data_IF_829228152084
#
_entry.id   IF_829228152084
#
_cell.length_a   1.000
_cell.length_b   1.000
_cell.length_c   1.000
_cell.angle_alpha   90.00
_cell.angle_beta   90.00
_cell.angle_gamma   90.00
#
_symmetry.space_group_name_H-M   'P 1'
#
loop_
_entity.id
_entity.type
_entity.pdbx_description
1 polymer ?
#
# COMPACT_ATOMS: atom_id res chain seq x y z
N UNK A 1 -24.18 28.51 90.28
CA UNK A 1 -24.17 28.59 88.98
C UNK A 1 -22.75 27.93 89.09
N UNK A 2 -22.79 26.57 88.21
CA UNK A 2 -21.74 25.74 88.03
C UNK A 2 -21.06 26.27 86.92
N UNK A 3 -19.24 26.32 86.86
CA UNK A 3 -19.32 26.88 85.60
C UNK A 3 -18.61 25.21 84.93
N UNK A 4 -18.32 25.34 83.52
CA UNK A 4 -18.13 24.30 82.91
C UNK A 4 -16.40 23.84 82.71
N UNK A 5 -16.19 22.72 82.97
CA UNK A 5 -14.34 22.09 83.24
C UNK A 5 -14.13 21.76 81.76
N UNK A 6 -12.44 22.23 82.08
CA UNK A 6 -12.00 22.76 80.82
C UNK A 6 -11.49 21.69 80.46
N UNK A 7 -11.50 21.59 79.20
CA UNK A 7 -10.25 20.77 78.03
C UNK A 7 -9.72 20.09 79.05
N UNK A 8 -9.57 18.66 79.08
CA UNK A 8 -7.84 18.16 79.44
C UNK A 8 -7.26 18.29 78.22
N UNK A 9 -6.11 18.88 77.77
CA UNK A 9 -5.53 19.06 76.97
C UNK A 9 -4.35 17.41 76.85
N UNK A 10 -4.92 16.12 76.40
CA UNK A 10 -3.73 15.21 76.40
C UNK A 10 -2.66 15.79 75.51
N UNK A 11 -1.18 15.71 76.61
CA UNK A 11 0.34 15.52 75.75
C UNK A 11 0.45 14.29 75.25
N UNK A 12 0.76 14.18 73.67
CA UNK A 12 0.92 12.90 73.29
C UNK A 12 2.01 13.32 73.32
N UNK A 13 3.03 12.10 73.95
CA UNK A 13 4.38 12.26 73.78
C UNK A 13 4.61 12.05 72.15
N UNK A 14 5.73 12.37 72.04
CA UNK A 14 6.22 12.13 71.13
C UNK A 14 6.59 10.80 70.46
N UNK A 15 6.40 10.36 69.02
CA UNK A 15 6.78 8.97 68.60
C UNK A 15 8.08 8.66 68.85
N UNK A 16 8.13 7.58 69.13
CA UNK A 16 9.32 6.48 69.58
C UNK A 16 10.09 6.36 68.18
N UNK A 17 10.90 6.98 67.91
CA UNK A 17 11.46 6.96 66.41
C UNK A 17 12.80 5.77 66.84
N UNK A 18 12.19 4.40 66.13
CA UNK A 18 12.78 3.14 66.70
C UNK A 18 14.17 3.30 65.05
N UNK A 19 15.53 3.20 65.39
CA UNK A 19 16.68 3.46 64.59
C UNK A 19 16.28 2.58 63.46
N UNK A 20 16.59 3.12 62.27
CA UNK A 20 16.11 1.90 60.87
C UNK A 20 17.20 0.94 61.06
N UNK A 21 16.58 -0.28 60.87
CA UNK A 21 17.63 -1.55 61.26
C UNK A 21 18.72 -1.67 60.27
N UNK A 22 20.12 -0.85 60.63
CA UNK A 22 21.36 -1.12 59.94
C UNK A 22 21.48 -2.30 59.57
N UNK A 23 20.43 -2.64 58.22
CA UNK A 23 21.50 -4.02 57.22
C UNK A 23 22.75 -4.18 57.37
N UNK A 24 23.55 -4.62 57.53
CA UNK A 24 25.25 -5.02 57.94
C UNK A 24 25.27 -4.97 55.96
N UNK A 25 26.75 -4.74 56.03
CA UNK A 25 26.97 -4.92 54.38
C UNK A 25 26.95 -6.36 54.55
N UNK A 26 25.95 -6.49 53.18
CA UNK A 26 25.77 -8.28 52.95
C UNK A 26 27.91 -8.41 51.58
N UNK A 27 28.04 -9.18 52.77
CA UNK A 27 29.76 -9.70 51.90
C UNK A 27 28.97 -10.02 50.32
N UNK A 28 29.30 -9.30 49.82
CA UNK A 28 28.79 -9.08 48.16
C UNK A 28 30.29 -10.08 47.87
N UNK A 29 30.68 -11.55 48.64
CA UNK A 29 30.73 -12.18 47.39
C UNK A 29 30.16 -12.21 46.16
N UNK A 30 29.93 -10.73 45.34
CA UNK A 30 29.84 -10.86 44.04
C UNK A 30 30.96 -11.89 43.39
N UNK A 31 30.13 -12.80 43.34
CA UNK A 31 30.44 -13.96 42.50
C UNK A 31 31.15 -13.46 41.30
N UNK A 32 32.62 -13.45 41.12
CA UNK A 32 32.82 -12.55 40.56
C UNK A 32 32.20 -12.87 39.02
N UNK A 33 31.60 -11.67 38.35
CA UNK A 33 31.43 -11.81 37.11
C UNK A 33 31.70 -12.26 35.94
N UNK A 34 31.30 -13.62 35.79
CA UNK A 34 32.40 -14.63 34.81
C UNK A 34 32.40 -14.07 33.28
N UNK A 35 34.15 -14.20 33.72
CA UNK A 35 34.37 -12.85 32.45
C UNK A 35 33.92 -13.69 31.04
N UNK A 36 33.40 -14.85 31.02
CA UNK A 36 33.40 -15.48 29.75
C UNK A 36 31.61 -15.78 29.77
N UNK A 37 30.87 -15.46 31.23
CA UNK A 37 29.38 -15.41 30.55
C UNK A 37 28.98 -14.91 29.83
N UNK A 38 29.62 -13.43 29.42
CA UNK A 38 28.68 -12.54 28.20
C UNK A 38 28.61 -13.56 26.95
N UNK A 39 30.08 -13.50 26.48
CA UNK A 39 30.50 -14.78 25.35
C UNK A 39 29.77 -15.68 25.34
N UNK A 40 29.91 -16.65 26.46
CA UNK A 40 29.06 -18.11 26.20
C UNK A 40 27.84 -17.45 26.46
N UNK A 41 26.99 -17.16 26.95
CA UNK A 41 25.51 -16.45 26.49
C UNK A 41 25.04 -15.87 25.01
N UNK A 42 26.04 -15.37 24.53
CA UNK A 42 26.02 -14.88 23.35
C UNK A 42 26.07 -15.69 22.06
N UNK A 43 27.13 -17.09 22.84
CA UNK A 43 27.10 -18.01 21.91
C UNK A 43 25.83 -18.79 21.73
N UNK A 44 25.35 -19.48 22.97
CA UNK A 44 24.27 -19.58 22.79
C UNK A 44 23.67 -19.44 22.12
N UNK A 45 23.09 -17.66 22.59
CA UNK A 45 21.97 -16.95 21.92
C UNK A 45 22.14 -17.07 20.25
N UNK A 46 23.23 -17.19 19.41
CA UNK A 46 23.32 -16.81 18.01
C UNK A 46 23.49 -18.28 17.41
N UNK A 47 23.77 -19.67 18.67
CA UNK A 47 22.89 -20.39 18.02
C UNK A 47 21.72 -21.29 18.04
N UNK A 48 20.91 -20.50 18.93
CA UNK A 48 19.24 -21.00 18.24
C UNK A 48 19.13 -20.08 17.56
N UNK A 49 19.64 -18.69 17.38
CA UNK A 49 18.82 -17.94 16.39
C UNK A 49 19.01 -18.50 15.13
N UNK A 50 20.54 -19.29 14.65
CA UNK A 50 20.27 -20.11 13.69
C UNK A 50 19.94 -21.02 12.87
N UNK A 51 19.07 -21.67 14.46
CA UNK A 51 18.13 -23.01 14.56
C UNK A 51 17.16 -22.42 14.33
N UNK A 52 16.58 -21.83 14.67
CA UNK A 52 15.25 -20.97 14.49
C UNK A 52 15.18 -20.48 12.37
N UNK A 53 16.39 -19.66 12.50
CA UNK A 53 16.34 -19.36 10.72
C UNK A 53 16.53 -20.80 9.94
N UNK A 54 17.05 -21.97 10.42
CA UNK A 54 16.84 -23.35 9.81
C UNK A 54 15.72 -24.40 10.13
N UNK A 55 14.66 -23.44 11.02
CA UNK A 55 13.72 -24.24 11.12
C UNK A 55 13.43 -25.16 12.21
N UNK A 56 14.69 -25.30 13.01
CA UNK A 56 14.92 -26.64 13.81
C UNK A 56 14.81 -26.41 15.31
N UNK A 57 13.07 -25.88 15.57
CA UNK A 57 13.12 -25.45 16.92
C UNK A 57 13.17 -26.52 17.95
N UNK A 58 12.81 -27.57 17.77
CA UNK A 58 12.56 -29.24 18.67
C UNK A 58 13.42 -29.48 19.81
N UNK A 59 14.79 -28.70 20.15
CA UNK A 59 15.70 -28.68 21.23
C UNK A 59 15.89 -27.69 21.78
N UNK A 60 15.42 -26.86 21.55
CA UNK A 60 15.17 -24.57 22.30
C UNK A 60 14.45 -25.17 23.66
N UNK A 61 15.73 -24.93 24.42
CA UNK A 61 15.03 -24.54 25.99
C UNK A 61 14.66 -23.07 25.82
N UNK A 62 13.58 -22.41 25.63
CA UNK A 62 13.17 -21.13 25.46
C UNK A 62 13.17 -20.49 27.26
N UNK A 63 12.97 -20.87 28.35
CA UNK A 63 13.68 -20.53 29.54
C UNK A 63 15.32 -19.89 29.82
N UNK A 64 16.02 -21.75 29.46
CA UNK A 64 17.36 -20.76 29.53
C UNK A 64 17.92 -19.68 28.76
N UNK A 65 17.51 -19.98 27.37
CA UNK A 65 17.48 -18.67 26.71
C UNK A 65 16.84 -17.19 26.86
N UNK A 66 16.12 -17.18 27.42
CA UNK A 66 15.21 -16.08 27.60
C UNK A 66 16.11 -15.06 29.42
N UNK A 67 16.61 -16.35 29.92
CA UNK A 67 17.69 -16.29 30.68
C UNK A 67 18.96 -15.57 30.79
N UNK A 68 19.54 -16.22 29.53
CA UNK A 68 20.77 -15.33 29.06
C UNK A 68 20.62 -14.42 28.77
N UNK A 69 19.55 -14.11 27.53
CA UNK A 69 19.25 -12.81 27.07
C UNK A 69 18.96 -11.84 27.89
N UNK A 70 18.23 -12.03 28.90
CA UNK A 70 18.06 -11.08 30.40
C UNK A 70 19.08 -11.16 31.12
N UNK A 71 19.88 -11.59 31.33
CA UNK A 71 21.71 -11.67 32.39
C UNK A 71 22.18 -10.42 31.37
N UNK A 72 22.67 -11.25 29.84
CA UNK A 72 23.02 -9.88 29.59
C UNK A 72 22.58 -8.45 29.36
N UNK A 73 21.40 -7.87 29.35
CA UNK A 73 21.07 -6.83 29.81
C UNK A 73 20.85 -6.26 30.98
N UNK A 74 20.95 -7.55 31.75
CA UNK A 74 21.06 -6.88 33.30
C UNK A 74 22.57 -6.60 33.77
N UNK A 75 23.66 -7.21 33.50
CA UNK A 75 25.27 -6.99 33.18
C UNK A 75 25.37 -5.82 32.29
N UNK A 76 24.83 -5.12 31.99
CA UNK A 76 25.01 -3.55 31.25
C UNK A 76 24.76 -4.09 29.66
N UNK A 77 25.21 -5.18 28.83
CA UNK A 77 25.41 -5.67 27.73
C UNK A 77 24.47 -5.80 27.27
N UNK A 78 23.30 -4.74 26.91
CA UNK A 78 22.00 -4.75 25.89
C UNK A 78 22.35 -4.36 24.86
N UNK A 79 23.39 -3.41 24.52
CA UNK A 79 24.32 -3.04 23.10
C UNK A 79 24.46 -4.26 22.44
N UNK A 80 25.28 -5.29 22.85
CA UNK A 80 26.21 -6.20 22.78
C UNK A 80 24.80 -7.30 21.81
N UNK A 81 24.37 -7.54 22.65
CA UNK A 81 23.13 -8.38 22.58
C UNK A 81 21.96 -7.93 20.99
N UNK A 82 21.81 -6.63 20.92
CA UNK A 82 21.22 -5.97 19.88
C UNK A 82 22.06 -6.09 18.61
N UNK A 83 22.72 -5.54 18.73
CA UNK A 83 23.94 -5.79 17.89
C UNK A 83 23.69 -7.13 17.11
N UNK A 84 24.28 -8.52 18.04
CA UNK A 84 24.30 -10.06 18.05
C UNK A 84 22.43 -10.27 17.15
N UNK A 85 21.44 -9.41 17.47
CA UNK A 85 20.38 -9.82 16.77
C UNK A 85 20.68 -9.57 15.76
N UNK A 86 20.53 -8.16 15.48
CA UNK A 86 20.93 -7.33 14.09
C UNK A 86 21.57 -8.25 13.21
N UNK A 87 22.49 -8.64 13.77
CA UNK A 87 23.70 -9.36 12.63
C UNK A 87 23.37 -10.58 12.69
N UNK A 88 22.87 -11.53 13.47
CA UNK A 88 22.08 -12.97 13.08
C UNK A 88 21.06 -12.67 12.45
N UNK A 89 20.08 -12.10 12.41
CA UNK A 89 19.02 -11.68 11.02
C UNK A 89 19.62 -11.76 9.94
N UNK A 90 20.28 -10.58 9.74
CA UNK A 90 21.03 -10.12 8.51
C UNK A 90 21.67 -11.58 7.61
N UNK A 91 22.27 -12.10 8.77
CA UNK A 91 22.99 -13.35 8.13
C UNK A 91 22.22 -14.41 7.80
N UNK A 92 21.37 -14.76 8.39
CA UNK A 92 20.21 -15.47 7.82
C UNK A 92 19.60 -15.06 6.77
N UNK A 93 18.86 -13.58 6.74
CA UNK A 93 18.44 -13.58 5.26
C UNK A 93 19.29 -13.45 4.21
N UNK A 94 20.60 -13.37 4.37
CA UNK A 94 21.57 -13.40 3.40
C UNK A 94 22.05 -14.61 2.62
N UNK A 95 21.44 -15.86 3.40
CA UNK A 95 22.12 -17.08 2.91
C UNK A 95 20.31 -17.22 1.90
N UNK A 96 19.60 -16.87 2.64
CA UNK A 96 17.90 -17.42 2.24
C UNK A 96 17.93 -16.51 0.68
N UNK A 97 18.12 -15.36 0.77
CA UNK A 97 18.62 -14.76 -0.45
C UNK A 97 19.61 -15.59 -1.83
N UNK A 98 20.77 -15.98 -1.12
CA UNK A 98 21.77 -16.66 -2.14
C UNK A 98 20.96 -17.93 -2.85
N UNK A 99 20.26 -18.32 -1.58
CA UNK A 99 19.52 -19.79 -2.10
C UNK A 99 18.60 -19.56 -3.50
N UNK A 100 17.68 -18.16 -3.03
CA UNK A 100 16.85 -18.10 -3.53
C UNK A 100 16.81 -17.57 -5.22
N UNK A 101 18.61 -17.01 -5.31
CA UNK A 101 19.20 -16.79 -6.44
C UNK A 101 19.97 -17.64 -7.27
N UNK A 102 20.46 -18.96 -6.80
CA UNK A 102 20.79 -20.07 -6.97
C UNK A 102 19.29 -20.78 -7.94
N UNK A 103 18.26 -20.58 -7.71
CA UNK A 103 16.91 -21.65 -7.93
C UNK A 103 16.82 -20.48 -9.51
N UNK A 104 17.41 -19.61 -10.15
CA UNK A 104 17.00 -18.45 -11.38
C UNK A 104 16.52 -19.78 -11.91
N UNK A 105 16.25 -20.90 -12.56
CA UNK A 105 15.76 -21.63 -13.48
C UNK A 105 14.36 -21.65 -13.65
N UNK A 106 13.92 -21.87 -12.01
CA UNK A 106 12.63 -22.54 -12.14
C UNK A 106 10.95 -21.81 -12.43
N UNK A 107 10.04 -21.71 -12.91
CA UNK A 107 8.78 -21.26 -12.70
C UNK A 107 8.12 -20.12 -12.05
N UNK A 108 7.87 -19.32 -12.56
CA UNK A 108 7.49 -18.03 -11.50
C UNK A 108 6.52 -18.29 -10.84
N UNK A 109 5.48 -19.34 -10.47
CA UNK A 109 4.66 -19.75 -9.72
C UNK A 109 5.31 -20.54 -8.22
N UNK A 110 6.87 -21.27 -8.78
CA UNK A 110 7.37 -22.09 -8.18
C UNK A 110 8.28 -20.95 -7.41
N UNK A 111 9.01 -20.41 -8.06
CA UNK A 111 9.66 -18.78 -7.15
C UNK A 111 9.01 -18.14 -6.86
N UNK A 112 7.64 -17.95 -6.73
CA UNK A 112 7.09 -17.16 -5.74
C UNK A 112 6.68 -17.57 -4.68
N UNK A 113 6.15 -19.09 -4.80
CA UNK A 113 5.95 -19.99 -3.35
C UNK A 113 7.68 -20.26 -2.31
N UNK A 114 8.25 -20.21 -3.39
CA UNK A 114 9.99 -20.13 -2.47
C UNK A 114 10.14 -19.52 -1.74
N UNK A 115 9.91 -17.84 -2.47
CA UNK A 115 10.48 -16.80 -1.91
C UNK A 115 8.99 -16.53 -0.42
N UNK A 116 7.72 -17.07 -0.82
CA UNK A 116 7.07 -16.79 0.28
C UNK A 116 7.09 -17.84 1.29
N UNK A 117 7.11 -18.80 0.97
CA UNK A 117 7.53 -19.93 2.03
C UNK A 117 9.32 -19.39 2.73
N UNK A 118 9.93 -18.47 2.32
CA UNK A 118 11.15 -18.37 3.27
C UNK A 118 10.71 -16.60 3.84
N UNK A 119 9.91 -16.37 3.57
CA UNK A 119 9.24 -14.95 3.94
C UNK A 119 8.71 -15.02 4.92
N UNK A 120 7.59 -16.46 4.91
CA UNK A 120 7.15 -16.99 6.36
C UNK A 120 8.07 -17.48 7.44
N UNK A 121 9.09 -18.43 7.15
CA UNK A 121 10.01 -19.28 7.62
C UNK A 121 10.58 -18.04 8.28
N UNK A 122 11.21 -16.65 7.83
CA UNK A 122 11.63 -15.63 8.59
C UNK A 122 10.56 -15.12 9.27
N UNK A 123 9.35 -14.97 9.04
CA UNK A 123 8.87 -13.84 10.53
C UNK A 123 8.53 -14.93 11.68
N UNK A 124 8.33 -16.43 11.13
CA UNK A 124 8.46 -17.42 12.36
C UNK A 124 9.93 -17.08 13.25
N UNK A 125 10.98 -16.53 12.72
CA UNK A 125 12.16 -16.70 13.09
C UNK A 125 12.24 -15.23 14.41
N UNK A 126 11.70 -14.60 13.39
CA UNK A 126 12.12 -12.84 14.35
C UNK A 126 10.72 -13.16 15.18
N UNK A 127 9.76 -13.51 15.60
CA UNK A 127 8.88 -14.01 16.22
C UNK A 127 9.71 -14.85 17.65
N UNK A 128 10.21 -15.87 17.17
CA UNK A 128 10.82 -16.92 18.27
C UNK A 128 12.08 -15.76 18.87
N UNK A 129 13.02 -14.92 18.29
CA UNK A 129 13.72 -14.16 18.55
C UNK A 129 13.02 -13.01 19.82
N UNK A 130 12.06 -12.62 19.24
CA UNK A 130 11.48 -11.42 19.88
C UNK A 130 10.87 -12.43 21.45
N UNK A 131 10.73 -13.12 21.55
CA UNK A 131 10.36 -13.87 22.87
C UNK A 131 11.37 -14.42 23.25
N UNK A 132 12.45 -14.51 23.14
CA UNK A 132 14.04 -14.89 23.77
C UNK A 132 13.94 -13.04 24.08
N UNK A 133 14.43 -12.78 23.49
CA UNK A 133 14.19 -10.99 23.89
C UNK A 133 13.97 -10.01 24.45
N UNK A 134 12.38 -10.47 24.75
CA UNK A 134 11.39 -9.42 25.19
C UNK A 134 11.96 -8.81 26.14
N UNK A 135 12.82 -8.94 26.97
CA UNK A 135 13.12 -8.31 28.36
C UNK A 135 13.90 -7.23 27.65
N UNK A 136 14.87 -7.53 26.79
CA UNK A 136 15.77 -6.40 25.55
C UNK A 136 15.00 -5.20 25.17
N UNK A 137 13.78 -5.92 24.95
CA UNK A 137 12.55 -5.05 24.00
C UNK A 137 12.39 -3.97 25.00
N UNK A 138 12.22 -4.03 26.06
CA UNK A 138 10.82 -3.34 26.75
C UNK A 138 11.86 -2.30 27.69
N UNK A 139 12.80 -3.10 28.06
CA UNK A 139 14.08 -2.57 28.79
C UNK A 139 15.20 -1.34 27.97
N UNK A 140 15.90 -2.29 27.19
CA UNK A 140 16.77 -1.25 26.80
C UNK A 140 16.51 -0.65 25.30
N UNK A 141 15.84 -1.49 24.50
CA UNK A 141 15.38 -0.54 22.47
C UNK A 141 14.18 -0.22 23.08
N UNK A 142 13.53 0.33 23.82
CA UNK A 142 12.53 1.37 24.43
C UNK A 142 13.27 2.61 24.69
N UNK A 143 14.29 2.46 25.75
CA UNK A 143 14.76 3.78 26.76
C UNK A 143 15.65 4.30 26.09
N UNK A 144 16.66 3.48 24.79
CA UNK A 144 17.70 4.00 24.03
C UNK A 144 16.85 4.69 22.50
N UNK A 145 15.78 4.42 22.40
CA UNK A 145 14.67 4.75 20.94
C UNK A 145 15.77 4.28 20.38
N UNK A 146 15.72 2.81 19.90
CA UNK A 146 16.43 2.10 18.93
C UNK A 146 15.11 1.68 18.31
N UNK A 147 15.19 0.51 17.19
CA UNK A 147 14.60 0.35 15.91
C UNK A 147 14.19 -1.08 17.48
N UNK A 148 12.27 -1.30 17.12
CA UNK A 148 12.29 -2.82 17.48
C UNK A 148 12.51 -3.89 16.60
N UNK A 149 12.77 -4.86 17.27
CA UNK A 149 13.26 -6.73 17.02
C UNK A 149 12.72 -6.70 15.48
N UNK A 150 10.66 -6.70 15.15
CA UNK A 150 10.39 -6.76 14.48
C UNK A 150 10.62 -6.02 13.24
N UNK A 151 10.75 -4.65 13.51
CA UNK A 151 11.57 -3.31 12.48
C UNK A 151 12.74 -3.88 12.21
N UNK A 152 13.62 -4.56 13.13
CA UNK A 152 14.53 -5.02 12.26
C UNK A 152 14.60 -6.20 11.54
N UNK A 153 13.64 -7.33 11.72
CA UNK A 153 13.06 -8.06 10.79
C UNK A 153 13.04 -7.96 9.57
N UNK A 154 11.87 -6.56 9.40
CA UNK A 154 11.70 -6.43 8.27
C UNK A 154 12.52 -5.19 7.71
N UNK A 155 13.59 -4.72 7.94
CA UNK A 155 15.00 -3.80 7.56
C UNK A 155 15.81 -5.10 6.95
N UNK A 156 15.93 -5.98 7.73
CA UNK A 156 17.02 -7.18 7.06
C UNK A 156 16.17 -7.85 5.86
N UNK A 157 15.09 -8.31 6.13
CA UNK A 157 14.42 -9.01 4.90
C UNK A 157 14.71 -8.03 3.32
N UNK A 158 13.89 -6.68 3.66
CA UNK A 158 14.40 -5.60 2.66
C UNK A 158 15.20 -5.27 2.14
N UNK A 159 16.02 -5.38 2.85
CA UNK A 159 17.65 -4.64 2.38
C UNK A 159 18.72 -5.86 1.89
N UNK A 160 18.32 -7.27 2.70
CA UNK A 160 18.83 -8.55 2.30
C UNK A 160 18.63 -9.20 0.78
N UNK A 161 16.68 -9.12 0.49
CA UNK A 161 16.48 -10.06 -0.33
C UNK A 161 15.72 -9.14 -1.42
N UNK A 162 15.27 -8.28 -0.79
CA UNK A 162 14.20 -7.33 -1.82
C UNK A 162 14.97 -6.32 -2.44
N UNK A 163 15.83 -5.54 -1.89
CA UNK A 163 17.14 -4.17 -2.33
C UNK A 163 18.02 -4.86 -2.57
N UNK A 164 18.72 -5.71 -2.64
CA UNK A 164 20.04 -6.70 -3.04
C UNK A 164 20.42 -6.28 -4.17
N UNK A 165 21.23 -5.73 -4.74
CA UNK A 165 21.88 -4.52 -5.82
C UNK A 165 22.46 -5.70 -6.69
N UNK A 166 23.18 -6.65 -6.50
CA UNK A 166 23.38 -8.07 -6.61
C UNK A 166 22.75 -9.32 -6.82
N UNK A 167 21.43 -9.03 -6.70
CA UNK A 167 20.33 -10.74 -6.10
C UNK A 167 19.51 -10.43 -7.51
N UNK A 168 19.02 -11.66 -7.88
CA UNK A 168 17.82 -11.63 -8.81
C UNK A 168 16.61 -11.62 -8.50
N UNK A 169 16.80 -11.65 -7.17
CA UNK A 169 14.93 -12.05 -6.33
C UNK A 169 14.38 -10.78 -7.25
N UNK A 170 14.43 -9.22 -6.72
CA UNK A 170 13.72 -8.13 -7.40
C UNK A 170 13.27 -8.40 -8.74
N UNK A 171 14.26 -8.34 -9.67
CA UNK A 171 14.24 -8.20 -11.14
C UNK A 171 13.28 -9.22 -11.77
N UNK A 172 13.20 -10.62 -10.97
CA UNK A 172 12.14 -12.14 -11.19
C UNK A 172 10.92 -12.08 -10.64
N UNK A 173 10.64 -11.17 -9.27
CA UNK A 173 9.57 -11.40 -8.72
C UNK A 173 8.69 -10.35 -9.32
N UNK A 174 9.48 -8.75 -10.26
CA UNK A 174 8.80 -8.14 -10.29
C UNK A 174 8.24 -9.12 -12.20
N UNK A 175 9.34 -9.34 -12.71
CA UNK A 175 8.97 -10.22 -13.96
C UNK A 175 7.44 -10.96 -13.84
N UNK A 176 7.50 -11.45 -12.82
CA UNK A 176 6.69 -12.65 -12.56
C UNK A 176 5.57 -11.77 -12.35
N UNK A 177 5.22 -11.34 -11.25
CA UNK A 177 3.89 -10.50 -11.43
C UNK A 177 3.49 -9.44 -12.63
N UNK A 178 4.47 -8.98 -13.48
CA UNK A 178 4.33 -7.99 -14.71
C UNK A 178 3.72 -9.23 -15.98
N UNK A 179 4.39 -10.16 -15.85
CA UNK A 179 3.72 -11.16 -16.82
C UNK A 179 2.84 -11.95 -16.89
N UNK A 180 1.67 -11.92 -15.58
CA UNK A 180 0.93 -12.69 -14.86
C UNK A 180 -0.11 -11.52 -15.40
N UNK A 181 -0.13 -9.95 -15.10
CA UNK A 181 -1.19 -8.93 -15.72
C UNK A 181 -1.02 -9.04 -17.40
N UNK A 182 0.24 -9.11 -18.07
CA UNK A 182 0.17 -9.11 -19.55
C UNK A 182 -0.73 -10.76 -19.98
N UNK A 183 -1.03 -11.64 -19.50
CA UNK A 183 -1.37 -13.19 -20.03
C UNK A 183 -2.55 -12.74 -19.77
N UNK A 184 -3.08 -12.55 -18.39
CA UNK A 184 -4.61 -12.16 -18.13
C UNK A 184 -5.46 -10.55 -18.85
N UNK A 185 -4.70 -9.65 -18.99
CA UNK A 185 -4.66 -8.98 -20.22
C UNK A 185 -4.90 -9.75 -21.90
N UNK A 186 -4.22 -10.47 -22.24
CA UNK A 186 -4.30 -11.16 -23.18
C UNK A 186 -5.56 -12.54 -23.46
N UNK A 187 -6.48 -12.17 -22.41
CA UNK A 187 -7.76 -13.58 -21.96
C UNK A 187 -7.05 -14.77 -21.68
N UNK A 188 -5.86 -14.91 -21.42
CA UNK A 188 -5.68 -16.02 -20.64
C UNK A 188 -6.45 -16.42 -19.55
N UNK A 189 -6.70 -17.85 -19.64
CA UNK A 189 -6.58 -18.48 -17.79
C UNK A 189 -5.71 -18.40 -17.01
N UNK A 190 -5.73 -17.57 -16.07
CA UNK A 190 -4.52 -17.45 -15.01
C UNK A 190 -5.51 -18.75 -13.53
N UNK A 191 -4.62 -19.69 -13.36
CA UNK A 191 -5.04 -19.68 -12.30
C UNK A 191 -4.98 -19.19 -10.70
N UNK A 192 -5.97 -19.69 -10.36
CA UNK A 192 -6.69 -19.05 -8.78
C UNK A 192 -5.24 -19.13 -7.77
N UNK A 193 -4.54 -20.10 -7.76
CA UNK A 193 -3.81 -19.96 -6.73
C UNK A 193 -2.61 -19.64 -7.65
N UNK A 194 -2.10 -18.92 -8.54
CA UNK A 194 -1.67 -17.81 -8.97
C UNK A 194 -2.13 -16.70 -8.27
N UNK A 195 -3.24 -15.96 -7.99
CA UNK A 195 -3.42 -14.76 -7.52
C UNK A 195 -3.26 -14.62 -6.07
N UNK A 196 -3.48 -15.79 -5.90
CA UNK A 196 -3.17 -15.70 -4.06
C UNK A 196 -1.63 -15.62 -3.66
N UNK A 197 -1.03 -16.00 -4.60
CA UNK A 197 0.93 -15.73 -4.52
C UNK A 197 1.25 -14.42 -4.93
N UNK A 198 0.36 -13.57 -5.81
CA UNK A 198 0.83 -12.45 -6.02
C UNK A 198 -0.26 -11.74 -5.10
N UNK A 199 -1.06 -12.12 -5.03
CA UNK A 199 -1.86 -11.06 -3.43
C UNK A 199 -0.62 -11.26 -2.08
N UNK A 200 -0.47 -12.35 -2.18
CA UNK A 200 0.72 -12.40 -0.62
C UNK A 200 2.00 -11.91 -1.11
N UNK A 201 2.08 -11.73 -2.16
CA UNK A 201 3.84 -11.30 -2.44
C UNK A 201 3.46 -10.01 -2.44
N UNK A 202 2.54 -9.39 -2.92
CA UNK A 202 2.11 -7.88 -2.87
C UNK A 202 1.98 -7.32 -0.94
N UNK A 203 1.74 -8.10 -0.71
CA UNK A 203 1.17 -8.07 1.02
C UNK A 203 2.74 -7.87 1.25
N UNK A 204 3.47 -8.74 1.34
CA UNK A 204 4.80 -9.00 1.37
C UNK A 204 5.53 -7.34 1.25
N UNK A 205 5.51 -7.08 -0.41
CA UNK A 205 6.15 -5.86 -0.46
C UNK A 205 5.84 -4.42 0.40
N UNK A 206 4.14 -4.18 0.88
CA UNK A 206 3.52 -3.33 1.84
C UNK A 206 4.36 -3.35 2.99
N UNK A 207 4.15 -4.70 3.71
CA UNK A 207 4.48 -4.62 4.77
C UNK A 207 5.91 -4.61 4.94
N UNK A 208 7.07 -4.39 4.05
CA UNK A 208 8.30 -3.88 3.76
C UNK A 208 8.77 -2.63 4.10
N UNK A 209 7.18 -1.56 3.74
CA UNK A 209 7.60 0.08 3.75
C UNK A 209 8.26 0.56 3.49
N UNK A 210 8.93 1.95 3.26
CA UNK A 210 9.62 2.63 2.89
C UNK A 210 9.40 2.39 1.07
N UNK A 211 8.03 2.69 1.02
CA UNK A 211 8.19 2.41 -0.50
C UNK A 211 8.10 1.62 -1.60
N UNK A 212 8.56 0.25 -1.16
CA UNK A 212 8.70 -0.96 -2.20
C UNK A 212 8.16 -1.17 -2.12
N UNK A 213 6.83 -1.55 -2.23
CA UNK A 213 6.36 -1.78 -2.96
C UNK A 213 5.72 -1.20 -4.34
N UNK A 214 6.33 0.55 -4.37
CA UNK A 214 5.23 1.15 -4.98
C UNK A 214 6.55 1.28 -6.30
N UNK A 215 8.26 0.94 -5.40
CA UNK A 215 9.26 1.00 -6.74
C UNK A 215 9.26 -0.05 -7.36
N UNK A 216 9.29 -1.46 -6.67
CA UNK A 216 9.72 -2.42 -6.99
C UNK A 216 8.20 -3.19 -8.09
N UNK A 217 7.19 -2.24 -7.68
CA UNK A 217 5.78 -3.64 -8.29
C UNK A 217 5.10 -2.08 -9.07
N UNK A 218 4.19 -1.34 -7.99
CA UNK A 218 3.32 -0.47 -8.33
C UNK A 218 3.89 0.39 -9.55
N UNK A 219 4.96 1.19 -10.01
CA UNK A 219 5.07 1.94 -10.99
C UNK A 219 5.76 0.82 -11.97
N UNK A 220 6.29 0.40 -11.89
CA UNK A 220 6.90 -0.76 -13.56
C UNK A 220 5.12 -1.49 -13.47
N UNK A 221 3.99 -1.50 -13.18
CA UNK A 221 2.75 -1.61 -12.96
C UNK A 221 1.90 -1.05 -14.21
N UNK A 222 1.95 0.18 -13.52
CA UNK A 222 1.41 1.64 -14.32
C UNK A 222 1.98 1.59 -15.04
N UNK A 223 3.28 1.92 -15.29
CA UNK A 223 4.10 2.32 -16.66
C UNK A 223 3.50 0.98 -17.67
N UNK A 224 3.64 -0.19 -17.78
CA UNK A 224 3.23 -1.13 -18.20
C UNK A 224 2.02 -0.92 -18.88
N UNK A 225 1.22 -0.63 -17.72
CA UNK A 225 -0.12 -0.70 -18.53
C UNK A 225 -0.17 0.61 -19.12
N UNK A 226 0.53 1.40 -18.81
CA UNK A 226 0.11 2.75 -19.91
C UNK A 226 1.02 2.79 -21.65
N UNK A 227 1.62 1.75 -21.71
CA UNK A 227 2.28 1.49 -22.78
C UNK A 227 1.86 0.18 -23.54
N UNK A 228 0.57 -0.42 -22.90
CA UNK A 228 -0.45 -1.50 -23.16
C UNK A 228 -1.65 -0.66 -24.09
N UNK A 229 -1.84 0.10 -23.13
CA UNK A 229 -3.13 0.92 -23.57
C UNK A 229 -2.94 1.85 -24.84
N UNK A 230 -1.68 2.64 -24.91
CA UNK A 230 -0.84 3.26 -25.80
C UNK A 230 -1.17 2.61 -26.83
N UNK A 231 -0.98 1.51 -26.70
CA UNK A 231 -1.13 0.46 -27.87
C UNK A 231 -2.67 0.14 -28.55
N UNK A 232 -3.13 -0.51 -27.88
CA UNK A 232 -5.18 -0.66 -27.61
C UNK A 232 -5.69 0.47 -28.46
N UNK A 233 -5.53 2.07 -27.73
CA UNK A 233 -6.12 2.99 -28.40
C UNK A 233 -5.57 3.45 -30.00
N UNK A 234 -3.88 2.98 -30.29
CA UNK A 234 -4.04 3.23 -32.06
C UNK A 234 -4.62 1.93 -32.73
N UNK A 235 -5.07 1.26 -32.26
CA UNK A 235 -6.00 -0.04 -32.59
C UNK A 235 -7.22 0.68 -32.46
N UNK A 236 -8.09 0.54 -31.67
CA UNK A 236 -9.55 0.48 -31.00
C UNK A 236 -10.08 1.97 -31.83
N UNK A 237 -9.41 3.42 -31.50
CA UNK A 237 -10.12 4.59 -31.72
C UNK A 237 -10.28 4.41 -33.48
N UNK A 238 -9.67 3.94 -34.41
CA UNK A 238 -9.61 4.46 -35.71
C UNK A 238 -10.65 3.28 -36.32
N UNK A 239 -10.74 1.96 -35.62
CA UNK A 239 -11.91 0.73 -35.64
C UNK A 239 -12.85 1.36 -35.37
N UNK A 240 -13.41 2.19 -34.20
CA UNK A 240 -14.80 2.54 -34.03
C UNK A 240 -15.33 3.92 -34.45
N UNK A 241 -16.31 3.34 -35.31
CA UNK A 241 -17.26 4.68 -35.90
C UNK A 241 -17.99 5.13 -35.03
N UNK A 242 -18.02 5.13 -33.78
CA UNK A 242 -19.02 5.44 -32.59
C UNK A 242 -18.15 5.51 -31.39
N UNK A 243 -18.72 7.05 -30.88
CA UNK A 243 -17.93 7.62 -29.96
C UNK A 243 -18.50 6.74 -28.48
N UNK A 244 -19.71 6.55 -29.15
CA UNK A 244 -20.69 6.03 -27.61
C UNK A 244 -19.97 4.62 -27.39
N UNK A 245 -19.75 4.00 -28.65
CA UNK A 245 -19.15 2.58 -28.67
C UNK A 245 -17.60 2.17 -27.79
N UNK A 246 -17.56 3.46 -28.14
CA UNK A 246 -15.67 3.97 -27.74
C UNK A 246 -15.44 3.73 -26.72
N UNK A 247 -16.25 4.51 -26.25
CA UNK A 247 -16.37 4.88 -24.12
C UNK A 247 -17.24 4.18 -23.67
N UNK A 248 -17.55 3.18 -23.93
CA UNK A 248 -18.30 1.96 -23.51
C UNK A 248 -17.21 1.13 -23.67
N UNK A 249 -16.00 0.56 -23.98
CA UNK A 249 -15.36 -0.08 -24.10
C UNK A 249 -14.26 0.22 -22.88
N UNK A 250 -13.73 1.70 -22.68
CA UNK A 250 -13.23 2.30 -22.48
C UNK A 250 -13.33 2.06 -21.04
N UNK A 251 -14.78 2.69 -20.96
CA UNK A 251 -15.53 1.78 -19.46
C UNK A 251 -14.99 0.73 -18.93
N UNK A 252 -15.36 -0.35 -19.76
CA UNK A 252 -14.99 -1.60 -19.41
C UNK A 252 -13.67 -2.28 -19.35
N UNK A 253 -12.60 -1.38 -20.29
CA UNK A 253 -11.46 -1.33 -19.46
C UNK A 253 -10.73 -1.24 -18.62
N UNK A 254 -11.72 -0.17 -17.76
CA UNK A 254 -11.25 0.41 -16.52
C UNK A 254 -11.62 -0.35 -15.56
N UNK A 255 -12.31 -0.57 -15.66
CA UNK A 255 -13.47 -2.01 -14.73
C UNK A 255 -12.72 -3.00 -14.83
N UNK A 256 -12.50 -3.71 -16.08
CA UNK A 256 -11.39 -5.00 -15.68
C UNK A 256 -10.00 -4.41 -15.07
N UNK A 257 -9.56 -3.33 -15.33
CA UNK A 257 -8.26 -3.31 -14.48
C UNK A 257 -8.26 -2.73 -13.00
N UNK A 258 -9.70 -2.55 -12.53
CA UNK A 258 -9.87 -2.27 -11.08
C UNK A 258 -10.46 -3.70 -10.46
N UNK A 259 -10.72 -4.35 -10.96
CA UNK A 259 -10.96 -5.95 -10.56
C UNK A 259 -9.45 -6.53 -10.75
N UNK A 260 -8.80 -6.36 -11.92
CA UNK A 260 -7.79 -6.74 -11.73
C UNK A 260 -6.86 -6.49 -10.64
N UNK A 261 -6.81 -5.63 -10.30
CA UNK A 261 -5.59 -4.81 -9.14
C UNK A 261 -6.45 -5.20 -7.58
N UNK A 262 -7.84 -5.04 -7.70
CA UNK A 262 -8.42 -5.63 -6.36
C UNK A 262 -8.01 -7.14 -6.37
N UNK A 263 -8.26 -7.85 -7.20
CA UNK A 263 -7.77 -9.33 -6.83
C UNK A 263 -6.43 -9.79 -6.80
N UNK A 264 -5.58 -9.06 -7.66
CA UNK A 264 -4.28 -9.86 -7.81
C UNK A 264 -2.87 -8.96 -6.89
N UNK A 265 -3.47 -7.00 -6.70
CA UNK A 265 -2.65 -6.37 -5.34
C UNK A 265 -3.41 -6.20 -4.46
N UNK A 266 -4.64 -6.33 -4.36
CA UNK A 266 -4.70 -6.02 -2.76
C UNK A 266 -4.89 -4.56 -2.24
N UNK A 267 -4.62 -3.75 -3.18
CA UNK A 267 -4.29 -2.03 -2.83
C UNK A 267 -4.91 -1.09 -3.63
N UNK A 268 -5.61 -0.96 -2.40
CA UNK A 268 -6.84 0.51 -2.48
C UNK A 268 -6.00 1.56 -3.54
N UNK A 269 -5.16 2.16 -3.08
CA UNK A 269 -4.60 3.01 -3.71
C UNK A 269 -4.19 2.60 -5.25
N UNK A 270 -3.95 1.88 -5.65
CA UNK A 270 -3.30 1.51 -6.76
C UNK A 270 -4.34 1.10 -8.10
N UNK A 271 -5.73 1.14 -7.53
CA UNK A 271 -7.27 1.00 -8.28
C UNK A 271 -7.45 2.23 -8.98
N UNK A 272 -7.20 3.69 -8.28
CA UNK A 272 -7.43 4.74 -8.90
C UNK A 272 -6.08 5.66 -9.59
N UNK A 273 -5.17 4.95 -9.70
CA UNK A 273 -3.64 4.85 -10.77
C UNK A 273 -3.77 4.34 -11.56
N UNK A 274 -4.62 2.82 -11.59
CA UNK A 274 -4.66 2.43 -13.04
C UNK A 274 -5.45 2.91 -13.82
N UNK A 275 -6.97 3.21 -13.04
CA UNK A 275 -7.99 3.57 -14.15
C UNK A 275 -7.33 5.16 -14.15
N UNK A 276 -6.90 6.32 -13.52
CA UNK A 276 -5.89 7.16 -14.45
C UNK A 276 -5.13 6.92 -15.82
N UNK A 277 -4.35 5.82 -15.47
CA UNK A 277 -3.22 5.81 -16.79
C UNK A 277 -4.46 5.18 -17.79
N UNK A 278 -4.99 4.40 -17.71
CA UNK A 278 -6.14 3.48 -18.44
C UNK A 278 -6.99 4.99 -19.14
N UNK A 279 -7.70 6.20 -18.69
CA UNK A 279 -8.41 6.81 -18.82
C UNK A 279 -7.24 8.23 -19.96
N UNK A 280 -5.90 8.68 -19.22
CA UNK A 280 -4.99 9.39 -19.87
C UNK A 280 -4.42 8.66 -21.46
N UNK A 281 -3.79 7.51 -21.09
CA UNK A 281 -3.86 6.73 -22.57
C UNK A 281 -5.04 6.89 -23.38
N UNK A 282 -6.36 6.02 -23.30
CA UNK A 282 -7.72 6.31 -24.03
C UNK A 282 -8.26 7.25 -24.45
N UNK A 283 -8.32 8.56 -23.32
CA UNK A 283 -9.35 9.23 -23.18
C UNK A 283 -8.59 10.82 -23.89
N UNK A 284 -7.95 11.04 -22.54
CA UNK A 284 -6.95 12.63 -23.03
C UNK A 284 -6.50 13.07 -23.80
N UNK A 285 -5.61 11.94 -25.13
CA UNK A 285 -5.58 11.58 -26.07
C UNK A 285 -6.37 11.77 -27.10
N UNK A 286 -7.48 11.72 -27.07
CA UNK A 286 -8.28 11.55 -28.04
C UNK A 286 -9.90 12.73 -27.97
N UNK A 287 -10.01 13.66 -26.88
CA UNK A 287 -11.24 14.67 -26.01
C UNK A 287 -11.14 15.38 -27.12
N UNK A 288 -10.73 16.08 -28.36
CA UNK A 288 -10.64 16.92 -29.14
C UNK A 288 -11.72 15.89 -30.34
N UNK A 289 -10.56 14.99 -30.53
CA UNK A 289 -12.27 13.75 -31.84
C UNK A 289 -13.05 13.39 -31.04
N UNK A 290 -12.77 13.20 -29.72
CA UNK A 290 -14.18 12.20 -29.43
C UNK A 290 -15.64 13.34 -29.13
N UNK A 291 -15.15 14.69 -28.88
CA UNK A 291 -16.45 15.45 -28.83
C UNK A 291 -16.88 15.83 -30.14
N UNK A 292 -15.57 15.58 -31.09
CA UNK A 292 -16.25 16.21 -32.38
C UNK A 292 -16.48 15.29 -33.76
N UNK A 293 -16.68 14.27 -33.20
CA UNK A 293 -17.16 13.24 -33.99
C UNK A 293 -18.53 13.54 -34.95
N UNK A 294 -18.48 13.84 -36.33
CA UNK A 294 -19.75 14.28 -36.76
C UNK A 294 -20.82 13.61 -36.63
N UNK A 295 -20.86 12.27 -36.75
CA UNK A 295 -22.07 11.56 -36.63
C UNK A 295 -22.83 11.05 -35.20
N UNK A 296 -21.37 10.95 -34.29
CA UNK A 296 -21.48 10.20 -32.78
C UNK A 296 -20.96 11.04 -31.86
N UNK A 297 -20.47 12.43 -32.05
CA UNK A 297 -19.75 13.10 -30.36
C UNK A 297 -21.07 13.61 -30.28
N UNK A 298 -20.25 14.70 -29.30
CA UNK A 298 -21.20 15.65 -27.88
C UNK A 298 -22.50 16.16 -29.07
N UNK A 299 -22.17 16.85 -29.95
CA UNK A 299 -23.45 17.66 -30.66
C UNK A 299 -24.28 16.84 -30.91
N UNK A 300 -24.05 15.62 -31.56
CA UNK A 300 -25.04 14.66 -32.54
C UNK A 300 -25.68 13.81 -31.29
N UNK A 301 -24.81 13.39 -29.98
CA UNK A 301 -25.96 13.00 -28.78
C UNK A 301 -26.80 13.66 -28.41
N UNK A 302 -26.31 15.05 -28.15
CA UNK A 302 -26.96 16.00 -27.73
C UNK A 302 -28.77 16.28 -28.30
N UNK A 303 -28.77 15.94 -30.06
CA UNK A 303 -29.76 16.38 -30.81
C UNK A 303 -30.29 15.03 -31.01
N UNK A 304 -29.77 14.45 -30.75
CA UNK A 304 -31.03 12.88 -30.87
C UNK A 304 -30.82 12.23 -29.62
N UNK A 305 -30.52 12.98 -28.25
CA UNK A 305 -31.33 12.60 -26.72
C UNK A 305 -30.53 11.62 -26.33
N UNK A 306 -29.28 11.07 -26.27
CA UNK A 306 -28.16 9.46 -26.20
C UNK A 306 -27.96 10.12 -25.11
N UNK A 307 -28.81 9.80 -24.44
CA UNK A 307 -28.11 9.94 -22.51
C UNK A 307 -27.40 9.59 -21.83
N UNK A 308 -27.54 8.08 -22.04
CA UNK A 308 -26.45 7.52 -21.55
C UNK A 308 -25.69 7.68 -22.09
N UNK A 309 -24.89 7.91 -23.20
CA UNK A 309 -23.85 8.21 -23.83
C UNK A 309 -22.99 9.50 -23.22
N UNK A 310 -23.71 10.48 -23.19
CA UNK A 310 -23.64 11.50 -22.50
C UNK A 310 -22.72 11.64 -21.25
N UNK A 311 -24.04 11.16 -20.28
CA UNK A 311 -23.64 10.44 -18.86
C UNK A 311 -22.24 9.92 -19.17
N UNK A 312 -21.94 8.70 -19.80
CA UNK A 312 -20.57 8.09 -20.10
C UNK A 312 -19.68 9.09 -20.33
N UNK A 313 -19.76 10.24 -21.63
CA UNK A 313 -18.91 10.75 -21.87
C UNK A 313 -18.58 11.85 -20.61
N UNK A 314 -19.47 12.71 -19.88
CA UNK A 314 -19.51 13.38 -19.20
C UNK A 314 -18.40 12.76 -17.84
N UNK A 315 -18.83 11.59 -17.59
CA UNK A 315 -17.85 11.27 -16.86
C UNK A 315 -16.27 10.15 -17.11
N UNK A 316 -16.30 10.14 -17.77
CA UNK A 316 -14.68 9.67 -18.37
C UNK A 316 -13.87 11.24 -18.92
N UNK A 317 -15.06 12.06 -19.08
CA UNK A 317 -13.75 13.06 -19.66
C UNK A 317 -13.44 14.09 -18.72
N UNK A 318 -14.95 14.00 -17.36
CA UNK A 318 -14.30 14.63 -16.16
C UNK A 318 -13.17 14.37 -15.56
N UNK A 319 -12.47 13.01 -15.79
CA UNK A 319 -11.80 12.71 -15.05
C UNK A 319 -9.93 13.23 -15.56
N UNK A 320 -10.12 13.42 -17.13
CA UNK A 320 -8.83 13.77 -17.82
C UNK A 320 -8.74 15.32 -17.73
N UNK A 321 -7.17 15.72 -17.76
CA UNK A 321 -7.20 16.80 -18.51
C UNK A 321 -7.86 17.44 -19.41
N UNK A 322 -8.60 18.94 -19.14
CA UNK A 322 -8.88 19.51 -20.33
C UNK A 322 -9.99 18.96 -20.96
N UNK A 323 -10.72 17.89 -20.29
CA UNK A 323 -11.72 16.99 -20.86
C UNK A 323 -12.68 17.80 -20.52
N UNK A 324 -13.58 18.64 -19.34
CA UNK A 324 -14.66 19.36 -19.33
C UNK A 324 -14.55 20.42 -19.85
N UNK A 325 -13.58 20.85 -20.26
CA UNK A 325 -13.47 22.40 -21.33
C UNK A 325 -13.86 22.55 -22.56
N UNK A 326 -13.30 21.04 -22.89
CA UNK A 326 -13.69 20.88 -24.24
C UNK A 326 -15.16 20.34 -24.69
N UNK A 327 -15.76 20.10 -23.63
CA UNK A 327 -17.22 19.66 -23.73
C UNK A 327 -17.62 21.05 -23.47
N UNK A 328 -17.30 21.78 -22.26
CA UNK A 328 -18.39 23.11 -22.75
C UNK A 328 -17.65 24.08 -24.01
N UNK A 329 -16.53 24.01 -24.51
CA UNK A 329 -16.67 24.35 -25.67
C UNK A 329 -17.31 24.70 -26.73
N UNK A 330 -17.98 23.07 -27.12
CA UNK A 330 -18.40 22.07 -28.12
C UNK A 330 -20.19 22.52 -27.94
N UNK A 331 -20.40 22.60 -26.13
CA UNK A 331 -21.92 22.77 -25.78
C UNK A 331 -22.23 24.20 -26.19
N UNK A 332 -21.25 25.05 -25.97
CA UNK A 332 -21.32 26.39 -25.92
C UNK A 332 -21.81 26.73 -27.94
N UNK A 333 -20.81 26.18 -28.68
CA UNK A 333 -21.34 26.05 -29.98
C UNK A 333 -22.69 25.23 -30.57
N UNK A 334 -23.06 24.20 -30.58
CA UNK A 334 -24.39 23.58 -30.41
C UNK A 334 -25.45 24.63 -29.92
N UNK A 335 -25.47 25.46 -28.76
CA UNK A 335 -26.30 26.37 -28.21
C UNK A 335 -26.48 27.06 -29.07
N UNK A 336 -25.27 27.87 -29.81
CA UNK A 336 -25.38 29.19 -30.34
C UNK A 336 -25.69 28.61 -31.66
N UNK A 337 -26.03 27.65 -32.23
CA UNK A 337 -26.41 26.79 -33.61
C UNK A 337 -27.94 26.67 -33.28
N UNK A 338 -28.50 26.17 -32.11
CA UNK A 338 -29.69 26.13 -31.62
C UNK A 338 -30.80 27.82 -31.28
N UNK A 339 -30.02 28.31 -30.31
CA UNK A 339 -30.26 29.80 -30.58
C UNK A 339 -30.39 30.71 -32.27
N UNK A 340 -29.65 30.47 -32.97
CA UNK A 340 -29.88 30.66 -34.33
C UNK A 340 -30.80 30.14 -34.75
N UNK A 341 -31.36 29.13 -34.79
CA UNK A 341 -32.31 28.29 -36.19
C UNK A 341 -33.66 28.76 -35.12
N UNK A 342 -33.60 29.05 -33.59
CA UNK A 342 -34.86 29.86 -33.10
C UNK A 342 -34.96 31.07 -33.59
N UNK A 343 -34.05 31.89 -33.81
CA UNK A 343 -34.73 33.29 -34.40
C UNK A 343 -34.60 34.20 -33.22
N UNK A 344 -35.75 35.04 -33.18
CA UNK A 344 -36.52 35.48 -32.26
C UNK A 344 -37.39 35.17 -32.00
N UNK A 345 -38.06 34.07 -31.89
CA UNK A 345 -39.33 33.87 -30.96
C UNK A 345 -38.79 32.84 -29.93
N UNK A 346 -39.51 34.18 -28.97
CA UNK A 346 -39.31 33.91 -27.25
C UNK A 346 -39.77 32.24 -26.84
N UNK A 347 -41.08 31.48 -27.54
CA UNK A 347 -41.41 30.53 -26.84
C UNK A 347 -40.79 29.68 -26.93
N UNK A 348 -39.71 29.48 -28.49
CA UNK A 348 -39.12 28.93 -29.22
C UNK A 348 -37.75 28.42 -28.28
N UNK A 349 -37.25 29.98 -27.96
CA UNK A 349 -35.99 29.88 -27.10
C UNK A 349 -36.40 29.54 -25.64
N UNK A 350 -37.22 29.83 -25.22
CA UNK A 350 -37.34 29.48 -23.66
C UNK A 350 -37.61 28.17 -23.47
N UNK A 351 -38.39 27.33 -24.42
CA UNK A 351 -38.48 26.04 -24.44
C UNK A 351 -37.26 24.93 -24.65
N UNK A 352 -36.27 25.77 -25.71
CA UNK A 352 -35.07 25.29 -25.74
C UNK A 352 -34.28 25.24 -24.95
N UNK A 353 -34.67 26.73 -24.22
CA UNK A 353 -33.17 26.69 -22.73
C UNK A 353 -33.90 26.07 -21.58
N UNK A 354 -35.07 25.59 -21.34
CA UNK A 354 -36.03 24.64 -20.45
C UNK A 354 -35.60 23.52 -20.60
N UNK A 355 -35.23 22.59 -21.72
CA UNK A 355 -34.95 21.50 -22.34
C UNK A 355 -33.70 20.92 -21.71
N UNK A 356 -32.82 22.10 -22.46
CA UNK A 356 -31.18 21.92 -22.15
C UNK A 356 -30.82 22.18 -20.24
N UNK A 357 -31.30 22.84 -20.04
CA UNK A 357 -31.30 22.93 -18.43
C UNK A 357 -31.42 21.77 -18.04
N UNK A 358 -32.43 21.33 -17.93
CA UNK A 358 -33.32 20.18 -17.42
C UNK A 358 -32.77 18.55 -17.78
N UNK A 359 -31.80 18.40 -19.13
CA UNK A 359 -30.87 17.74 -19.32
C UNK A 359 -29.10 17.94 -18.73
N UNK A 360 -29.09 19.04 -18.67
CA UNK A 360 -27.80 19.57 -17.69
C UNK A 360 -28.30 19.30 -16.15
N UNK A 361 -28.78 19.32 -15.72
CA UNK A 361 -29.06 18.79 -14.18
C UNK A 361 -29.18 17.41 -14.11
N UNK A 362 -29.79 16.60 -15.38
CA UNK A 362 -30.52 15.12 -15.16
C UNK A 362 -29.15 14.13 -15.87
N UNK A 363 -28.61 14.80 -16.64
CA UNK A 363 -27.27 13.71 -17.22
C UNK A 363 -26.24 14.37 -16.81
N UNK A 364 -25.15 15.79 -16.53
CA UNK A 364 -24.33 16.24 -16.61
C UNK A 364 -24.34 16.58 -14.41
N UNK A 365 -25.71 16.19 -13.75
CA UNK A 365 -25.69 16.54 -12.39
C UNK A 365 -25.25 17.83 -12.27
N UNK A 366 -25.77 18.27 -13.25
CA UNK A 366 -25.80 20.47 -12.92
C UNK A 366 -24.72 21.13 -12.99
N UNK A 367 -23.70 20.20 -14.06
CA UNK A 367 -22.11 20.53 -13.88
C UNK A 367 -22.22 22.42 -14.57
N UNK A 368 -21.58 23.28 -13.41
CA UNK A 368 -21.63 24.89 -13.47
C UNK A 368 -21.30 25.59 -14.71
N UNK A 369 -20.21 24.84 -15.27
CA UNK A 369 -19.54 25.21 -16.55
C UNK A 369 -20.37 25.13 -17.59
N UNK A 370 -21.73 24.33 -17.72
CA UNK A 370 -22.36 23.89 -18.87
C UNK A 370 -23.91 24.62 -18.55
N UNK A 371 -23.75 24.94 -17.27
CA UNK A 371 -24.94 25.93 -16.56
C UNK A 371 -25.02 27.46 -17.42
N UNK A 372 -23.38 27.69 -17.14
CA UNK A 372 -23.01 29.34 -17.65
C UNK A 372 -22.80 29.28 -18.91
N UNK A 373 -22.34 28.28 -19.79
CA UNK A 373 -22.48 28.22 -20.79
C UNK A 373 -23.88 28.72 -21.69
N UNK A 374 -24.91 27.81 -21.40
CA UNK A 374 -26.34 28.04 -21.48
C UNK A 374 -26.83 29.04 -21.46
N UNK A 375 -26.74 29.67 -20.19
CA UNK A 375 -27.22 31.26 -19.86
C UNK A 375 -26.38 32.12 -20.60
N UNK A 376 -25.73 32.19 -20.56
CA UNK A 376 -24.57 32.91 -22.26
C UNK A 376 -25.06 32.85 -23.07
N UNK A 377 -25.65 31.81 -23.64
CA UNK A 377 -26.11 31.80 -24.76
C UNK A 377 -27.65 32.09 -25.17
N UNK A 378 -28.21 32.43 -24.40
CA UNK A 378 -29.39 32.64 -24.06
C UNK A 378 -30.19 33.36 -23.46
N UNK A 379 -29.20 34.22 -23.08
CA UNK A 379 -29.24 35.91 -22.52
C UNK A 379 -29.21 36.68 -23.68
#
# INVERSE_FOLDING_TARGET
MFPIPAHATVQTAPPIRRPLPRIQPFKHQAAAADPDLAVNSCLVLSSAFRQGYAGDTNGLNFETLYRCAHDLVNLGHGEVLYTQVATSMAAGVEKVAESLDRSASVPDAEFLRELLGEWKKHGCAVLMILDIVMYMERSFVLKRGKAPVRELGLRAWRDGVVRRSAGEVRPRLRAALLRMARRERAGEAVDTALYELMASATKMLVELGDNVYQQVLEMPFLDETGRFYAREFFRLLPSSCDCGEYLSKVESMVDAEKARVSRCLGAPTTEEKVAAVVLREMVEKAVARLVGMESSGLASMLVYGRYWDLTRMHRLLGRVQGGLSAMTDVMEAHFRLVRKAAGDDERLLSGEKDRYAEMIDGVFHGEESFRAALDSCFT
#
